data_IF_821154759973
#
_entry.id   IF_821154759973
#
_cell.length_a   1.000
_cell.length_b   1.000
_cell.length_c   1.000
_cell.angle_alpha   90.00
_cell.angle_beta   90.00
_cell.angle_gamma   90.00
#
_symmetry.space_group_name_H-M   'P 1'
#
loop_
_entity.id
_entity.type
_entity.pdbx_description
1 polymer ?
#
# COMPACT_ATOMS: atom_id res chain seq x y z
N UNK A 1 5.21 0.92 9.26
CA UNK A 1 4.11 1.43 8.12
C UNK A 1 4.65 1.50 7.11
N UNK A 2 4.24 1.20 6.14
CA UNK A 2 4.86 0.61 4.65
C UNK A 2 6.00 1.79 4.49
N UNK A 3 7.25 1.72 4.58
CA UNK A 3 8.24 3.19 4.28
C UNK A 3 8.65 3.80 5.14
N UNK A 4 10.09 3.36 5.50
CA UNK A 4 10.65 3.94 6.71
C UNK A 4 11.33 5.55 6.25
N UNK A 5 10.92 6.10 5.12
CA UNK A 5 11.47 6.86 4.14
C UNK A 5 10.24 7.77 3.63
N UNK A 6 10.03 9.63 3.63
CA UNK A 6 9.56 9.77 3.00
C UNK A 6 9.19 9.31 0.88
N UNK A 7 10.62 9.25 0.74
CA UNK A 7 10.51 8.56 -0.39
C UNK A 7 10.26 7.16 -0.52
N UNK A 8 9.87 6.37 -0.01
CA UNK A 8 9.79 4.88 0.25
C UNK A 8 8.16 5.14 0.35
N UNK A 9 7.79 5.71 1.02
CA UNK A 9 6.20 5.93 1.42
C UNK A 9 5.68 5.99 -0.18
N UNK A 10 6.32 7.22 -0.70
CA UNK A 10 5.70 7.83 -1.79
C UNK A 10 5.63 6.86 -3.22
N UNK A 11 7.08 6.04 -3.07
CA UNK A 11 7.06 4.94 -3.90
C UNK A 11 5.71 3.92 -3.71
N UNK A 12 5.65 3.40 -2.24
CA UNK A 12 4.34 2.81 -1.83
C UNK A 12 3.25 3.44 -2.53
N UNK A 13 2.82 4.11 -2.07
CA UNK A 13 1.77 4.91 -2.49
C UNK A 13 1.37 5.23 -3.96
N UNK A 14 2.31 5.62 -4.28
CA UNK A 14 2.63 5.01 -5.94
C UNK A 14 2.00 4.11 -6.59
N UNK A 15 2.70 2.64 -6.14
CA UNK A 15 2.07 1.28 -6.30
C UNK A 15 0.56 0.91 -5.65
N UNK A 16 0.05 1.38 -4.53
CA UNK A 16 -1.16 0.89 -3.99
C UNK A 16 -1.98 1.99 -5.05
N UNK A 17 -2.14 3.41 -5.25
CA UNK A 17 -2.71 4.05 -6.23
C UNK A 17 -2.56 3.27 -7.38
N UNK A 18 -1.59 2.74 -7.87
CA UNK A 18 -2.13 2.16 -9.55
C UNK A 18 -2.85 0.54 -9.47
N UNK A 19 -2.32 -0.18 -8.07
CA UNK A 19 -3.13 -1.10 -8.34
C UNK A 19 -4.08 -0.89 -8.40
N UNK A 20 -4.79 0.22 -7.17
CA UNK A 20 -6.33 0.69 -7.36
C UNK A 20 -7.20 1.07 -8.79
N UNK A 21 -6.37 1.68 -9.15
CA UNK A 21 -6.87 2.18 -10.95
C UNK A 21 -6.70 1.04 -11.87
N UNK A 22 -6.26 -0.02 -11.66
CA UNK A 22 -6.35 -1.88 -12.12
C UNK A 22 -7.32 -2.12 -11.70
N UNK A 23 -7.43 -2.49 -10.44
CA UNK A 23 -8.36 -2.91 -10.02
C UNK A 23 -9.41 -2.59 -10.17
N UNK A 24 -9.98 -0.62 -10.64
CA UNK A 24 -10.64 0.01 -10.72
C UNK A 24 -11.28 -0.81 -12.54
N UNK A 25 -10.46 -0.40 -13.31
CA UNK A 25 -10.39 -0.62 -14.31
C UNK A 25 -10.94 -2.24 -15.03
N UNK A 26 -10.36 -3.44 -14.21
CA UNK A 26 -11.22 -4.64 -14.55
C UNK A 26 -12.16 -4.29 -14.05
N UNK A 27 -13.00 -4.07 -12.94
CA UNK A 27 -14.21 -4.33 -12.15
C UNK A 27 -15.16 -3.87 -13.22
N UNK A 28 -14.31 -2.82 -14.04
CA UNK A 28 -15.56 -2.24 -15.11
C UNK A 28 -15.78 -2.70 -16.53
N UNK A 29 -14.88 -3.79 -16.62
CA UNK A 29 -15.26 -4.38 -17.65
C UNK A 29 -13.66 -4.65 -18.51
N UNK A 30 -12.77 -3.72 -18.21
CA UNK A 30 -11.53 -3.56 -18.72
C UNK A 30 -10.37 -4.69 -18.54
N UNK A 31 -10.06 -5.16 -19.75
CA UNK A 31 -9.15 -5.92 -19.75
C UNK A 31 -7.34 -5.99 -18.91
N UNK A 32 -7.02 -7.30 -18.17
CA UNK A 32 -5.63 -7.31 -17.56
C UNK A 32 -4.59 -6.46 -18.69
N UNK A 33 -3.73 -5.95 -18.23
CA UNK A 33 -2.66 -5.80 -18.82
C UNK A 33 -1.24 -6.35 -18.80
N UNK A 34 -0.70 -6.67 -19.47
CA UNK A 34 0.41 -7.22 -19.66
C UNK A 34 1.34 -7.00 -18.70
N UNK A 35 1.26 -5.77 -18.50
CA UNK A 35 2.20 -5.39 -17.51
C UNK A 35 1.70 -3.41 -17.06
N UNK A 36 2.21 -3.14 -16.09
CA UNK A 36 2.13 -1.99 -15.20
C UNK A 36 2.77 -0.88 -14.97
N UNK A 37 2.82 -0.13 -15.62
CA UNK A 37 3.89 1.37 -15.34
C UNK A 37 3.86 2.27 -14.50
N UNK A 38 5.11 2.10 -13.63
CA UNK A 38 5.00 3.19 -12.30
C UNK A 38 6.33 3.55 -11.68
N UNK A 39 6.22 4.94 -12.16
CA UNK A 39 7.59 5.62 -11.73
C UNK A 39 8.95 5.85 -12.70
N UNK A 40 7.96 5.28 -13.95
CA UNK A 40 8.94 5.09 -15.49
C UNK A 40 9.55 3.84 -15.34
N UNK A 41 9.59 2.90 -14.70
CA UNK A 41 9.09 1.81 -15.13
C UNK A 41 7.89 0.79 -15.53
N UNK A 42 8.36 -0.44 -15.86
CA UNK A 42 7.23 -1.13 -16.38
C UNK A 42 7.30 -2.62 -15.54
N UNK A 43 6.83 -3.16 -15.31
CA UNK A 43 6.53 -4.24 -14.37
C UNK A 43 5.01 -5.34 -14.96
N UNK A 44 5.59 -6.53 -14.95
CA UNK A 44 4.63 -7.29 -15.46
C UNK A 44 3.48 -7.60 -14.64
N UNK A 45 2.21 -7.76 -14.74
CA UNK A 45 1.01 -7.40 -14.05
C UNK A 45 0.80 -8.65 -13.44
N UNK A 46 1.42 -9.92 -13.22
CA UNK A 46 1.71 -10.79 -12.13
C UNK A 46 2.53 -10.16 -11.31
N UNK A 47 4.10 -10.20 -11.77
CA UNK A 47 4.89 -9.53 -10.28
C UNK A 47 4.09 -8.88 -9.39
N UNK A 48 3.49 -7.38 -10.31
CA UNK A 48 3.26 -6.46 -9.68
C UNK A 48 2.03 -7.01 -8.44
N UNK A 49 1.25 -7.43 -8.80
CA UNK A 49 0.25 -8.23 -8.48
C UNK A 49 1.08 -8.80 -6.67
N UNK A 50 1.96 -9.63 -7.32
CA UNK A 50 3.17 -10.36 -6.22
C UNK A 50 3.56 -8.65 -5.21
N UNK A 51 4.04 -8.00 -5.76
CA UNK A 51 4.31 -6.73 -4.94
C UNK A 51 3.36 -6.22 -3.87
N UNK A 52 2.43 -5.76 -4.62
CA UNK A 52 1.23 -5.64 -3.95
C UNK A 52 0.82 -6.25 -2.86
N UNK A 53 0.63 -7.73 -2.74
CA UNK A 53 0.54 -8.62 -1.95
C UNK A 53 1.08 -8.20 -0.88
N UNK A 54 2.68 -8.43 -1.09
CA UNK A 54 3.85 -8.62 -0.41
C UNK A 54 3.75 -7.64 0.71
N UNK A 55 3.59 -6.32 0.24
CA UNK A 55 3.01 -4.84 0.70
C UNK A 55 2.16 -5.35 1.99
N UNK A 56 0.48 -5.78 1.44
CA UNK A 56 -0.36 -6.01 2.30
C UNK A 56 0.34 -6.79 3.53
N UNK A 57 0.72 -8.17 3.45
CA UNK A 57 1.34 -9.03 4.16
C UNK A 57 2.30 -8.41 5.52
N UNK A 58 3.12 -7.46 4.50
CA UNK A 58 3.97 -6.79 5.72
C UNK A 58 2.95 -5.59 6.62
N UNK A 59 2.22 -4.79 5.95
CA UNK A 59 1.55 -4.17 6.95
C UNK A 59 0.83 -4.87 7.87
N UNK A 60 -0.26 -5.69 7.32
CA UNK A 60 -0.97 -7.04 8.53
C UNK A 60 -0.12 -7.08 9.43
N UNK A 61 1.34 -7.63 8.84
CA UNK A 61 1.97 -8.15 10.29
C UNK A 61 2.69 -7.33 11.17
N UNK A 62 3.18 -5.86 10.75
CA UNK A 62 3.54 -5.03 11.66
C UNK A 62 2.48 -4.28 12.51
N UNK A 63 1.03 -4.43 11.72
CA UNK A 63 -0.16 -3.67 12.53
C UNK A 63 -0.50 -4.85 13.86
N UNK A 64 -0.07 -6.16 13.75
CA UNK A 64 -0.11 -7.33 14.74
C UNK A 64 0.75 -6.74 15.78
N UNK A 65 2.22 -7.16 15.28
CA UNK A 65 3.00 -6.81 16.13
C UNK A 65 2.72 -5.21 17.09
N UNK A 66 2.15 -4.37 16.16
CA UNK A 66 1.88 -2.95 17.35
C UNK A 66 0.84 -3.60 18.10
N UNK A 67 -0.41 -4.35 17.64
CA UNK A 67 -1.09 -4.54 19.02
C UNK A 67 -1.10 -5.58 19.60
N UNK A 68 0.10 -6.32 19.66
CA UNK A 68 0.54 -7.05 20.75
C UNK A 68 1.14 -6.25 21.76
N UNK A 69 1.83 -4.80 21.79
CA UNK A 69 2.63 -4.13 22.24
C UNK A 69 1.55 -3.27 23.04
N UNK A 70 0.53 -2.59 21.98
CA UNK A 70 -0.29 -1.45 22.71
C UNK A 70 -1.65 -2.31 22.41
N UNK A 71 -2.72 -1.33 22.95
CA UNK A 71 -4.58 -1.84 22.53
C UNK A 71 -4.71 -1.38 21.20
N UNK A 72 -5.19 -2.15 20.97
CA UNK A 72 -6.41 -2.32 19.46
C UNK A 72 -6.58 -0.85 18.77
N UNK A 73 -7.25 -0.49 20.03
CA UNK A 73 -8.07 0.75 20.01
C UNK A 73 -7.05 2.26 19.95
N UNK A 74 -5.78 1.81 20.75
CA UNK A 74 -4.62 3.19 20.73
C UNK A 74 -3.77 3.10 19.00
N UNK A 75 -3.58 1.90 18.64
CA UNK A 75 -3.26 1.94 17.18
C UNK A 75 -3.97 2.28 16.09
N UNK A 76 -5.27 1.95 16.51
CA UNK A 76 -6.47 2.76 15.48
C UNK A 76 -6.42 4.07 15.84
N UNK A 77 -6.56 4.75 16.70
CA UNK A 77 -6.45 6.68 17.17
C UNK A 77 -4.37 6.94 17.07
N UNK A 78 -3.78 6.24 17.07
CA UNK A 78 -2.11 7.03 16.16
C UNK A 78 -2.07 6.69 15.23
N UNK A 79 -2.91 5.95 13.92
CA UNK A 79 -3.28 5.93 12.62
C UNK A 79 -3.97 6.84 12.41
N UNK A 80 -5.18 7.07 12.61
CA UNK A 80 -6.08 7.62 12.32
C UNK A 80 -5.55 9.32 12.64
N UNK A 81 -4.82 9.59 13.60
CA UNK A 81 -3.91 10.87 13.91
C UNK A 81 -3.29 11.34 12.82
N UNK A 82 -2.42 10.35 12.76
CA UNK A 82 -1.28 10.94 11.87
C UNK A 82 -1.70 10.59 9.94
N UNK A 83 -3.04 10.12 10.32
CA UNK A 83 -3.96 10.34 8.45
C UNK A 83 -4.42 11.63 8.29
N UNK A 84 -4.92 12.12 9.24
CA UNK A 84 -5.92 13.32 9.68
C UNK A 84 -5.38 14.52 9.52
N UNK A 85 -4.22 14.43 10.75
CA UNK A 85 -3.21 15.87 11.32
C UNK A 85 -2.12 16.09 10.29
N UNK A 86 -1.87 15.05 8.82
CA UNK A 86 -1.39 15.30 7.86
C UNK A 86 0.31 15.10 8.25
N UNK A 87 1.24 14.39 9.37
CA UNK A 87 1.82 14.65 10.04
C UNK A 87 2.65 13.22 9.47
N UNK A 88 3.59 13.96 8.29
CA UNK A 88 4.15 12.78 7.78
C UNK A 88 4.97 11.70 8.10
N UNK A 89 4.60 10.04 8.10
CA UNK A 89 5.23 9.16 8.88
C UNK A 89 6.57 9.24 9.11
#
# INVERSE_FOLDING_TARGET
MLGKTPEERQTVFKELKTAYRERSNIVHGGAVKEAVKIGGDKIKFNEFVEKVEQRLRAAIKESLALSETQSESKVIKDLDDKIVGGHSL
#
